data_IF_689699927444
#
_entry.id   IF_689699927444
#
_cell.length_a   1.000
_cell.length_b   1.000
_cell.length_c   1.000
_cell.angle_alpha   90.00
_cell.angle_beta   90.00
_cell.angle_gamma   90.00
#
_symmetry.space_group_name_H-M   'P 1'
#
loop_
_entity.id
_entity.type
_entity.pdbx_description
1 polymer ?
#
# COMPACT_ATOMS: atom_id res chain seq x y z
N UNK A 1 -0.75 -13.41 -46.45
CA UNK A 1 -1.93 -12.89 -45.91
C UNK A 1 -2.48 -12.97 -44.37
N UNK A 2 -2.65 -14.75 -44.56
CA UNK A 2 -3.41 -15.15 -43.28
C UNK A 2 -2.24 -15.88 -42.06
N UNK A 3 -0.83 -15.70 -42.25
CA UNK A 3 0.02 -15.84 -41.46
C UNK A 3 0.28 -14.89 -40.91
N UNK A 4 0.02 -13.16 -41.44
CA UNK A 4 0.42 -12.20 -40.10
C UNK A 4 -0.65 -12.11 -39.54
N UNK A 5 -1.66 -12.01 -40.08
CA UNK A 5 -3.42 -11.94 -39.04
C UNK A 5 -2.70 -13.23 -38.14
N UNK A 6 -2.41 -14.33 -38.20
CA UNK A 6 -2.47 -15.48 -37.06
C UNK A 6 -1.24 -15.10 -35.96
N UNK A 7 -0.35 -14.42 -36.58
CA UNK A 7 1.31 -14.44 -35.71
C UNK A 7 0.72 -12.64 -35.00
N UNK A 8 -0.24 -12.10 -35.37
CA UNK A 8 -1.03 -10.92 -34.49
C UNK A 8 -1.60 -10.97 -33.90
N UNK A 9 -3.12 -12.44 -33.74
CA UNK A 9 -3.34 -12.78 -33.23
C UNK A 9 -3.24 -13.36 -32.19
N UNK A 10 -2.09 -14.40 -32.24
CA UNK A 10 -0.99 -15.49 -31.10
C UNK A 10 -0.37 -14.45 -30.63
N UNK A 11 0.43 -13.17 -31.02
CA UNK A 11 1.23 -12.11 -29.86
C UNK A 11 -0.13 -11.06 -29.22
N UNK A 12 -1.05 -10.80 -29.72
CA UNK A 12 -2.28 -10.14 -28.45
C UNK A 12 -2.79 -10.62 -27.86
N UNK A 13 -3.12 -12.70 -27.84
CA UNK A 13 -3.32 -13.40 -27.47
C UNK A 13 -2.42 -13.69 -25.47
N UNK A 14 -0.98 -13.69 -26.60
CA UNK A 14 -0.29 -13.44 -25.21
C UNK A 14 -0.14 -12.24 -23.88
N UNK A 15 -0.38 -11.32 -25.29
CA UNK A 15 -0.26 -10.15 -24.63
C UNK A 15 -1.50 -9.72 -23.22
N UNK A 16 -2.81 -10.34 -23.83
CA UNK A 16 -3.32 -10.33 -22.42
C UNK A 16 -3.36 -11.24 -21.59
N UNK A 17 -3.03 -12.45 -21.94
CA UNK A 17 -2.69 -13.51 -20.90
C UNK A 17 -1.46 -12.93 -19.84
N UNK A 18 -0.90 -12.31 -20.26
CA UNK A 18 0.55 -11.51 -19.31
C UNK A 18 -0.05 -10.82 -18.64
N UNK A 19 -0.76 -9.83 -19.30
CA UNK A 19 -1.83 -8.58 -19.06
C UNK A 19 -2.77 -9.47 -17.15
N UNK A 20 -3.60 -10.53 -17.50
CA UNK A 20 -4.27 -11.29 -16.32
C UNK A 20 -3.37 -11.45 -15.60
N UNK A 21 -2.29 -11.92 -15.84
CA UNK A 21 -1.62 -12.78 -14.93
C UNK A 21 -0.73 -11.52 -14.18
N UNK A 22 -0.87 -10.50 -14.85
CA UNK A 22 0.14 -8.79 -13.68
C UNK A 22 -1.15 -8.48 -12.83
N UNK A 23 -1.95 -8.63 -13.59
CA UNK A 23 -3.32 -8.08 -13.01
C UNK A 23 -3.34 -8.78 -11.71
N UNK A 24 -3.37 -10.50 -11.67
CA UNK A 24 -2.40 -11.63 -10.14
C UNK A 24 -2.28 -10.94 -9.58
N UNK A 25 -0.97 -11.08 -10.38
CA UNK A 25 0.23 -10.60 -9.39
C UNK A 25 0.06 -9.59 -8.67
N UNK A 26 -0.45 -8.44 -9.21
CA UNK A 26 -0.70 -7.25 -8.60
C UNK A 26 -1.57 -7.32 -7.27
N UNK A 27 -2.38 -8.02 -7.30
CA UNK A 27 -3.42 -8.40 -6.16
C UNK A 27 -2.56 -8.86 -4.94
N UNK A 28 -1.79 -10.13 -5.97
CA UNK A 28 -1.25 -11.17 -4.38
C UNK A 28 0.03 -9.94 -3.47
N UNK A 29 0.48 -9.65 -4.39
CA UNK A 29 1.41 -8.45 -3.75
C UNK A 29 0.85 -7.36 -2.76
N UNK A 30 -0.57 -6.30 -3.16
CA UNK A 30 -0.84 -5.57 -2.26
C UNK A 30 -1.62 -6.42 -1.03
N UNK A 31 -2.34 -7.58 -1.29
CA UNK A 31 -2.50 -8.46 -0.40
C UNK A 31 -1.57 -8.96 0.77
N UNK A 32 -0.17 -9.39 0.32
CA UNK A 32 0.71 -9.69 1.08
C UNK A 32 1.69 -8.40 1.81
N UNK A 33 1.09 -7.24 1.25
CA UNK A 33 1.45 -6.10 1.53
C UNK A 33 0.48 -5.58 3.08
N UNK A 34 -0.40 -6.03 2.63
CA UNK A 34 -1.75 -5.74 3.86
C UNK A 34 -1.13 -6.68 4.56
N UNK A 35 -1.15 -8.17 4.71
CA UNK A 35 -0.20 -8.67 5.55
C UNK A 35 0.73 -8.21 6.50
N UNK A 36 1.60 -7.78 5.99
CA UNK A 36 3.21 -7.42 6.42
C UNK A 36 2.74 -6.07 7.72
N UNK A 37 1.65 -5.56 6.66
CA UNK A 37 1.01 -4.38 8.01
C UNK A 37 0.88 -4.84 8.98
N UNK A 38 -0.12 -5.77 8.67
CA UNK A 38 -1.01 -6.62 10.11
C UNK A 38 0.07 -7.19 10.93
N UNK A 39 0.93 -7.39 10.71
CA UNK A 39 2.20 -7.91 11.40
C UNK A 39 3.28 -7.06 11.91
N UNK A 40 2.73 -5.77 11.66
CA UNK A 40 4.22 -5.09 11.95
C UNK A 40 5.52 -5.07 10.88
N UNK A 41 5.29 -5.79 9.95
CA UNK A 41 7.05 -6.07 9.32
C UNK A 41 7.15 -4.84 8.03
N UNK A 42 7.44 -3.82 8.23
CA UNK A 42 7.68 -2.63 7.76
C UNK A 42 9.10 -2.83 6.56
N UNK A 43 9.67 -3.30 7.00
CA UNK A 43 10.44 -4.10 5.62
C UNK A 43 9.91 -4.76 4.29
N UNK A 44 9.31 -5.64 5.00
CA UNK A 44 8.64 -6.81 4.10
C UNK A 44 7.26 -5.51 3.48
N UNK A 45 6.96 -4.59 4.02
CA UNK A 45 5.71 -3.85 3.48
C UNK A 45 6.42 -2.91 2.33
N UNK A 46 7.72 -2.24 2.46
CA UNK A 46 8.59 -1.60 1.34
C UNK A 46 9.15 -2.37 0.33
N UNK A 47 9.54 -3.57 0.71
CA UNK A 47 9.87 -4.60 -0.29
C UNK A 47 8.59 -4.70 -1.22
N UNK A 48 7.55 -4.95 -0.72
CA UNK A 48 6.33 -5.56 -1.79
C UNK A 48 5.91 -4.23 -2.34
N UNK A 49 6.09 -3.34 -1.65
CA UNK A 49 5.50 -1.66 -2.37
C UNK A 49 6.89 -1.52 -3.48
N UNK A 50 7.66 -1.93 -3.54
CA UNK A 50 8.43 -1.59 -4.75
C UNK A 50 8.19 -2.95 -5.55
N UNK A 51 7.93 -3.58 -5.54
CA UNK A 51 7.92 -5.06 -6.01
C UNK A 51 6.67 -4.48 -7.18
N UNK A 52 5.13 -4.02 -6.28
CA UNK A 52 4.01 -3.44 -6.80
C UNK A 52 3.84 -2.57 -8.09
N UNK A 53 4.66 -1.50 -7.52
CA UNK A 53 5.40 -0.21 -8.32
C UNK A 53 6.30 -0.63 -9.57
N UNK A 54 6.93 -2.23 -9.60
CA UNK A 54 7.77 -2.02 -10.84
C UNK A 54 6.53 -2.76 -11.59
N UNK A 55 5.72 -3.74 -11.17
CA UNK A 55 4.74 -4.32 -11.89
C UNK A 55 3.90 -3.23 -12.16
N UNK A 56 3.41 -2.56 -11.35
CA UNK A 56 2.58 -1.48 -11.81
C UNK A 56 2.81 -0.60 -13.55
N UNK A 57 4.48 -0.53 -13.89
CA UNK A 57 5.24 0.14 -14.57
C UNK A 57 5.24 -0.49 -15.91
N UNK A 58 5.26 -2.02 -15.53
CA UNK A 58 5.50 -2.91 -16.64
C UNK A 58 4.02 -2.90 -17.30
N UNK A 59 2.66 -2.74 -16.27
CA UNK A 59 1.60 -2.85 -16.76
C UNK A 59 1.15 -1.90 -17.64
N UNK A 60 1.30 -0.73 -17.27
CA UNK A 60 1.46 0.48 -17.92
C UNK A 60 2.19 0.52 -19.19
N UNK A 61 3.33 -0.12 -19.46
CA UNK A 61 3.89 0.32 -20.69
C UNK A 61 3.30 -0.86 -21.71
N UNK A 62 2.86 -2.09 -21.21
CA UNK A 62 2.31 -3.11 -22.05
C UNK A 62 0.89 -2.58 -22.44
N UNK A 63 -0.22 -1.96 -21.40
CA UNK A 63 -1.26 -2.22 -21.86
C UNK A 63 -2.05 -1.83 -23.05
N UNK A 64 -1.20 -0.89 -23.82
CA UNK A 64 -1.65 -0.51 -25.11
C UNK A 64 -1.51 -1.38 -26.33
N UNK A 65 -0.76 -2.35 -26.18
CA UNK A 65 -0.40 -3.66 -26.81
C UNK A 65 -1.11 -5.13 -26.49
N UNK A 66 -2.67 -4.73 -25.88
CA UNK A 66 -3.49 -5.66 -25.12
C UNK A 66 -4.37 -5.71 -25.86
N UNK A 67 -4.93 -4.67 -27.20
CA UNK A 67 -5.99 -4.34 -27.91
C UNK A 67 -6.32 -5.17 -28.68
N UNK A 68 -7.47 -6.52 -28.14
CA UNK A 68 -7.54 -7.47 -29.08
C UNK A 68 -9.12 -7.81 -29.57
N UNK A 69 -9.37 -8.22 -31.02
CA UNK A 69 -10.28 -8.88 -31.52
C UNK A 69 -10.11 -10.25 -31.33
N UNK A 70 -11.64 -10.79 -30.99
CA UNK A 70 -12.05 -12.17 -31.08
C UNK A 70 -12.50 -13.01 -29.93
N UNK A 71 -13.03 -14.47 -30.16
CA UNK A 71 -13.54 -14.73 -29.00
C UNK A 71 -12.27 -15.47 -27.97
N UNK A 72 -10.87 -15.94 -28.14
CA UNK A 72 -9.86 -16.31 -27.85
C UNK A 72 -9.82 -14.94 -26.52
N UNK A 73 -9.55 -13.48 -27.69
CA UNK A 73 -9.65 -12.44 -26.85
C UNK A 73 -10.65 -12.25 -25.81
N UNK A 74 -11.68 -12.35 -25.95
CA UNK A 74 -12.89 -12.15 -24.91
C UNK A 74 -12.26 -12.84 -24.06
N UNK A 75 -12.66 -14.15 -23.90
CA UNK A 75 -11.49 -14.65 -22.70
C UNK A 75 -11.11 -14.56 -21.69
N UNK A 76 -9.58 -13.77 -22.27
CA UNK A 76 -8.38 -13.41 -21.67
C UNK A 76 -9.06 -11.90 -21.44
N UNK A 77 -9.71 -11.23 -21.62
CA UNK A 77 -10.06 -10.06 -21.43
C UNK A 77 -11.24 -10.27 -20.03
N UNK A 78 -12.01 -11.08 -20.31
CA UNK A 78 -12.94 -10.97 -19.55
C UNK A 78 -12.09 -11.75 -17.75
N UNK A 79 -11.09 -12.36 -17.58
CA UNK A 79 -10.44 -13.09 -17.56
C UNK A 79 -8.99 -11.68 -16.60
N UNK A 80 -8.40 -10.50 -17.71
CA UNK A 80 -7.65 -9.64 -17.34
C UNK A 80 -8.69 -8.72 -16.60
N UNK A 81 -10.17 -8.17 -17.05
CA UNK A 81 -11.18 -7.47 -16.38
C UNK A 81 -11.13 -8.23 -14.64
N UNK A 82 -11.78 -9.19 -14.65
CA UNK A 82 -12.26 -9.81 -13.34
C UNK A 82 -10.63 -9.70 -12.40
N UNK A 83 -9.34 -9.96 -13.25
CA UNK A 83 -8.30 -9.47 -11.80
C UNK A 83 -7.87 -8.25 -11.89
N UNK A 84 -8.36 -7.59 -12.52
CA UNK A 84 -7.91 -6.03 -12.54
C UNK A 84 -8.97 -5.57 -11.35
N UNK A 85 -10.51 -6.16 -11.50
CA UNK A 85 -11.36 -5.26 -10.57
C UNK A 85 -11.00 -5.89 -9.17
N UNK A 86 -10.47 -7.47 -8.71
CA UNK A 86 -9.94 -7.89 -7.37
C UNK A 86 -8.80 -7.09 -6.99
N UNK A 87 -7.67 -6.45 -8.15
CA UNK A 87 -6.46 -5.61 -7.55
C UNK A 87 -6.80 -4.64 -7.40
N UNK A 88 -7.94 -3.63 -8.14
CA UNK A 88 -8.34 -2.45 -7.59
C UNK A 88 -9.24 -2.57 -5.91
N UNK A 89 -9.96 -3.60 -6.26
CA UNK A 89 -10.32 -3.91 -4.87
C UNK A 89 -9.64 -3.63 -3.34
N UNK A 90 -7.83 -4.96 -3.83
CA UNK A 90 -7.40 -4.95 -2.78
C UNK A 90 -6.23 -3.76 -2.50
N UNK A 91 -6.08 -2.96 -3.74
CA UNK A 91 -5.66 -1.70 -3.38
C UNK A 91 -6.42 -0.51 -3.04
N UNK A 92 -7.96 -0.37 -2.99
CA UNK A 92 -8.87 0.55 -1.45
C UNK A 92 -8.75 -0.37 -0.33
N UNK A 93 -8.59 -1.57 -0.09
CA UNK A 93 -8.75 -2.21 1.46
C UNK A 93 -7.05 -1.65 1.97
N UNK A 94 -6.01 -1.60 1.08
CA UNK A 94 -4.60 -0.66 1.59
C UNK A 94 -4.58 0.31 1.81
N UNK A 95 -5.58 0.73 0.96
CA UNK A 95 -5.15 2.33 0.91
C UNK A 95 -6.13 2.89 2.52
N UNK A 96 -7.20 1.98 3.00
CA UNK A 96 -8.03 2.04 4.15
C UNK A 96 -7.20 1.70 5.24
N UNK A 97 -6.37 0.56 4.96
CA UNK A 97 -5.73 0.10 6.07
C UNK A 97 -4.59 1.25 6.16
N UNK A 98 -4.05 2.03 5.63
CA UNK A 98 -3.17 2.81 6.12
C UNK A 98 -3.59 4.37 6.80
N UNK A 99 -4.83 4.75 5.85
CA UNK A 99 -5.12 5.54 6.18
C UNK A 99 -5.70 5.70 7.92
N UNK A 100 -6.14 4.13 8.74
CA UNK A 100 -6.37 3.45 9.55
C UNK A 100 -5.10 3.79 10.57
N UNK A 101 -4.16 3.18 10.19
CA UNK A 101 -2.85 3.14 10.81
C UNK A 101 -2.22 4.87 11.13
N UNK A 102 -2.33 5.77 9.56
CA UNK A 102 -1.91 6.65 10.39
C UNK A 102 -2.64 7.48 11.33
N UNK A 103 -4.17 7.58 11.43
CA UNK A 103 -5.31 7.58 12.07
C UNK A 103 -4.92 7.39 13.89
N UNK A 104 -4.36 5.88 13.86
CA UNK A 104 -4.43 5.13 15.28
C UNK A 104 -3.24 6.07 15.49
N UNK A 105 -1.84 6.62 14.47
CA UNK A 105 -0.82 6.99 15.37
C UNK A 105 -0.60 8.72 15.82
N UNK A 106 -1.93 9.24 15.24
CA UNK A 106 -1.82 10.42 15.40
C UNK A 106 -2.84 10.54 16.87
N UNK A 107 -3.61 9.65 17.03
CA UNK A 107 -3.94 9.44 18.49
C UNK A 107 -3.32 9.18 19.74
N UNK A 108 -2.71 7.95 19.12
CA UNK A 108 -1.56 7.48 19.84
C UNK A 108 -0.23 8.92 20.12
N UNK A 109 -0.16 9.51 19.69
CA UNK A 109 0.99 10.69 19.44
C UNK A 109 0.24 12.02 20.73
N UNK A 110 -1.38 12.11 20.26
CA UNK A 110 -1.75 13.11 20.93
C UNK A 110 -2.37 12.93 22.33
N UNK A 111 -2.52 11.27 22.77
CA UNK A 111 -2.60 10.77 23.56
C UNK A 111 -1.58 10.66 24.67
N UNK A 112 -0.60 10.77 24.12
CA UNK A 112 0.60 11.05 24.67
C UNK A 112 1.15 12.37 25.00
N UNK A 113 0.56 13.40 24.46
CA UNK A 113 0.97 14.62 24.18
C UNK A 113 0.39 15.17 25.64
N UNK A 114 -0.64 14.81 25.70
CA UNK A 114 -2.33 15.01 26.74
C UNK A 114 -1.02 14.40 27.82
N UNK A 115 -1.11 13.07 27.77
CA UNK A 115 -0.53 12.60 28.68
C UNK A 115 0.58 13.12 29.66
N UNK A 116 1.67 14.54 28.69
CA UNK A 116 2.90 14.45 29.39
C UNK A 116 2.10 15.85 29.86
N UNK A 117 1.22 16.58 29.46
CA UNK A 117 0.94 17.48 29.86
C UNK A 117 -0.07 17.82 31.23
N UNK A 118 -0.80 16.34 31.02
CA UNK A 118 -0.87 16.29 33.17
C UNK A 118 -0.15 16.08 33.71
N UNK A 119 0.55 15.38 33.40
CA UNK A 119 1.73 14.67 34.44
C UNK A 119 2.52 15.86 34.66
N UNK A 120 2.89 17.17 33.47
CA UNK A 120 3.57 18.09 33.81
C UNK A 120 2.88 19.03 35.27
N UNK A 121 1.33 19.03 34.59
CA UNK A 121 0.79 19.98 35.26
C UNK A 121 0.85 19.54 36.75
N UNK A 122 0.38 17.98 37.40
CA UNK A 122 0.46 17.31 38.19
C UNK A 122 1.89 17.71 38.80
N UNK A 123 2.84 17.57 38.05
CA UNK A 123 4.19 18.00 39.24
C UNK A 123 4.50 19.16 39.53
N UNK A 124 3.77 20.16 38.41
CA UNK A 124 3.60 21.89 39.44
C UNK A 124 2.70 21.76 40.35
N UNK A 125 1.74 21.58 40.23
CA UNK A 125 0.40 20.73 41.59
C UNK A 125 1.52 20.97 42.86
N UNK A 126 2.25 19.85 42.90
CA UNK A 126 2.88 19.19 43.81
C UNK A 126 4.30 19.72 44.48
N UNK A 127 4.72 21.09 43.57
CA UNK A 127 5.89 21.27 43.34
C UNK A 127 5.99 22.19 44.86
N UNK A 128 7.18 22.47 45.43
CA UNK A 128 6.83 22.70 47.31
C UNK A 128 7.33 24.30 46.77
N UNK A 129 6.20 25.14 47.50
CA UNK A 129 6.38 26.88 46.99
C UNK A 129 7.82 27.18 46.93
N UNK A 130 8.48 27.77 46.40
CA UNK A 130 9.91 28.29 45.84
C UNK A 130 10.17 28.58 47.04
N UNK A 131 11.52 27.25 47.35
CA UNK A 131 12.17 27.56 48.30
C UNK A 131 13.14 28.63 47.29
N UNK A 132 13.73 29.78 47.80
CA UNK A 132 15.03 29.68 46.79
C UNK A 132 16.35 29.04 46.33
N UNK A 133 16.23 28.06 47.24
CA UNK A 133 17.26 27.57 47.44
C UNK A 133 17.44 26.16 45.76
N UNK A 134 15.88 26.06 45.46
CA UNK A 134 15.89 24.75 44.96
C UNK A 134 16.27 25.76 43.53
N UNK A 135 17.13 26.82 43.24
CA UNK A 135 17.42 27.15 42.00
C UNK A 135 19.00 26.87 41.99
N UNK A 136 19.31 26.62 42.89
CA UNK A 136 20.72 25.90 42.91
C UNK A 136 20.87 24.70 42.54
N UNK A 137 20.09 24.07 42.45
CA UNK A 137 20.20 22.76 41.49
C UNK A 137 20.42 22.34 39.90
N UNK A 138 19.70 24.09 39.99
CA UNK A 138 20.36 23.86 38.18
C UNK A 138 21.59 24.04 37.92
N UNK A 139 22.35 24.23 38.55
CA UNK A 139 23.86 24.56 38.34
C UNK A 139 24.88 23.77 37.77
N UNK A 140 24.14 22.81 37.82
CA UNK A 140 24.87 21.40 37.02
C UNK A 140 25.53 20.88 35.70
#
# INVERSE_FOLDING_TARGET
MTALASRDRTGQAGALRWLADAYARYAHLVLAQLQALDTGDLDRVATLAAQRDALAGEIDGRKPLAELDGAAADRFLAQARHNLMRAAEADRSLRRRLRELKQESREAIDGAARAAERTAAIGRSYAPPTAPGGRLDVSF
#
